data_IF_565714630737
#
_entry.id   IF_565714630737
#
_cell.length_a   1.000
_cell.length_b   1.000
_cell.length_c   1.000
_cell.angle_alpha   90.00
_cell.angle_beta   90.00
_cell.angle_gamma   90.00
#
_symmetry.space_group_name_H-M   'P 1'
#
loop_
_entity.id
_entity.type
_entity.pdbx_description
1 polymer ?
#
# COMPACT_ATOMS: atom_id res chain seq x y z
N UNK A 1 -4.44 -15.73 28.73
CA UNK A 1 -5.06 -15.17 27.64
C UNK A 1 -5.61 -14.04 26.83
N UNK A 2 -4.50 -13.91 26.74
CA UNK A 2 -4.09 -12.30 26.00
C UNK A 2 -5.19 -11.42 25.55
N UNK A 3 -6.03 -10.43 25.91
CA UNK A 3 -7.20 -9.98 25.05
C UNK A 3 -6.31 -9.00 23.71
N UNK A 4 -5.81 -9.59 23.07
CA UNK A 4 -5.33 -8.95 21.89
C UNK A 4 -6.21 -9.31 20.57
N UNK A 5 -7.07 -10.45 20.66
CA UNK A 5 -7.76 -10.82 19.28
C UNK A 5 -8.74 -9.61 19.23
N UNK A 6 -9.76 -8.97 20.39
CA UNK A 6 -10.92 -7.89 19.47
C UNK A 6 -10.07 -6.78 19.42
N UNK A 7 -8.71 -6.27 19.65
CA UNK A 7 -8.39 -5.27 18.80
C UNK A 7 -7.68 -5.32 18.27
N UNK A 8 -7.30 -6.25 17.23
CA UNK A 8 -7.00 -6.32 15.72
C UNK A 8 -7.96 -6.48 15.19
N UNK A 9 -9.12 -7.00 15.16
CA UNK A 9 -10.27 -7.17 14.26
C UNK A 9 -10.84 -6.22 14.50
N UNK A 10 -11.30 -5.04 15.69
CA UNK A 10 -11.62 -3.50 15.16
C UNK A 10 -10.71 -2.76 14.33
N UNK A 11 -9.46 -3.35 14.70
CA UNK A 11 -8.53 -2.16 13.84
C UNK A 11 -8.58 -2.66 12.14
N UNK A 12 -8.37 -3.79 11.82
CA UNK A 12 -8.56 -4.45 10.70
C UNK A 12 -10.04 -4.22 10.00
N UNK A 13 -10.98 -4.03 10.85
CA UNK A 13 -12.57 -3.93 10.29
C UNK A 13 -12.28 -2.05 10.12
N UNK A 14 -11.80 -1.61 10.27
CA UNK A 14 -11.87 0.38 9.99
C UNK A 14 -10.49 0.03 9.19
N UNK A 15 -9.74 -0.21 8.93
CA UNK A 15 -8.72 -0.25 8.06
C UNK A 15 -9.54 -0.39 6.67
N UNK A 16 -10.28 -1.84 6.03
CA UNK A 16 -10.92 -2.12 5.11
C UNK A 16 -12.42 -1.67 4.90
N UNK A 17 -13.11 -0.72 5.92
CA UNK A 17 -13.55 0.38 5.94
C UNK A 17 -13.34 1.27 4.79
N UNK A 18 -12.45 2.21 5.02
CA UNK A 18 -11.50 3.34 4.95
C UNK A 18 -10.97 3.06 3.53
N UNK A 19 -10.57 1.80 3.45
CA UNK A 19 -10.12 1.18 1.48
C UNK A 19 -11.47 1.12 0.91
N UNK A 20 -12.41 0.42 1.41
CA UNK A 20 -14.08 0.52 0.45
C UNK A 20 -14.53 1.87 0.16
N UNK A 21 -14.19 2.69 0.67
CA UNK A 21 -14.18 4.30 0.86
C UNK A 21 -13.83 4.34 -0.69
N UNK A 22 -12.44 4.74 -0.45
CA UNK A 22 -11.32 4.62 -1.25
C UNK A 22 -11.87 4.31 -2.54
N UNK A 23 -12.24 2.93 -2.83
CA UNK A 23 -12.34 2.18 -4.07
C UNK A 23 -13.76 2.71 -4.91
N UNK A 24 -14.80 3.94 -3.94
CA UNK A 24 -15.85 4.35 -4.62
C UNK A 24 -14.95 5.66 -5.99
N UNK A 25 -13.95 6.31 -5.66
CA UNK A 25 -13.36 7.26 -6.17
C UNK A 25 -12.04 6.84 -7.27
N UNK A 26 -11.72 5.51 -7.03
CA UNK A 26 -10.25 5.40 -7.77
C UNK A 26 -10.18 3.91 -8.49
N UNK A 27 -9.59 3.75 -9.11
CA UNK A 27 -9.99 1.80 -9.85
C UNK A 27 -9.11 1.26 -8.74
N UNK A 28 -9.98 -0.32 -8.81
CA UNK A 28 -9.14 -0.84 -7.42
C UNK A 28 -7.97 -1.27 -7.79
N UNK A 29 -7.14 -1.25 -8.90
CA UNK A 29 -6.13 -1.33 -8.92
C UNK A 29 -5.18 -0.66 -8.09
N UNK A 30 -5.23 0.47 -8.74
CA UNK A 30 -4.45 1.83 -7.96
C UNK A 30 -4.82 1.78 -6.54
N UNK A 31 -6.04 1.36 -6.54
CA UNK A 31 -6.22 1.32 -4.61
C UNK A 31 -5.86 0.28 -3.63
N UNK A 32 -5.58 -1.10 -4.53
CA UNK A 32 -4.86 -2.27 -3.79
C UNK A 32 -3.08 -1.87 -3.74
N UNK A 33 -2.46 -1.30 -5.08
CA UNK A 33 -1.13 -1.13 -5.40
C UNK A 33 -0.35 -0.05 -4.10
N UNK A 34 -1.49 0.99 -3.83
CA UNK A 34 -1.04 1.86 -2.88
C UNK A 34 -1.17 1.23 -1.56
N UNK A 35 -2.37 0.75 -1.28
CA UNK A 35 -2.59 0.08 0.42
C UNK A 35 -1.20 -1.02 0.61
N UNK A 36 -0.77 -2.24 -0.54
CA UNK A 36 -0.10 -3.00 -0.33
C UNK A 36 1.52 -2.59 -0.25
N UNK A 37 1.72 -1.45 -1.58
CA UNK A 37 2.67 -0.69 -1.21
C UNK A 37 3.18 0.28 -0.49
N UNK A 38 2.28 1.40 -0.07
CA UNK A 38 2.56 1.95 1.25
C UNK A 38 2.42 1.28 2.84
N UNK A 39 2.20 0.39 2.74
CA UNK A 39 2.18 -0.52 3.95
C UNK A 39 3.66 -1.47 4.43
N UNK A 40 3.85 -1.85 3.23
CA UNK A 40 4.86 -2.74 3.06
C UNK A 40 6.35 -1.28 3.35
N UNK A 41 6.21 -0.03 2.75
CA UNK A 41 7.28 0.70 3.52
C UNK A 41 7.37 0.94 4.37
N UNK A 42 5.95 1.26 5.22
CA UNK A 42 5.52 1.38 6.86
C UNK A 42 6.33 0.68 7.56
N UNK A 43 5.93 -0.13 7.39
CA UNK A 43 6.54 -1.61 8.30
C UNK A 43 8.05 -1.98 8.56
N UNK A 44 8.34 -1.83 6.84
CA UNK A 44 9.51 -2.07 7.03
C UNK A 44 10.44 -0.70 7.76
N UNK A 45 10.03 0.22 7.46
CA UNK A 45 10.49 1.87 7.89
C UNK A 45 10.51 1.96 9.94
N UNK A 46 9.10 1.02 10.24
CA UNK A 46 9.22 1.16 11.71
C UNK A 46 9.89 -0.06 12.06
N UNK A 47 10.32 -0.87 11.59
CA UNK A 47 10.98 -2.40 12.26
C UNK A 47 12.46 -1.60 12.09
N UNK A 48 12.56 -0.87 10.78
CA UNK A 48 14.25 -0.11 11.35
C UNK A 48 14.54 0.70 12.25
N UNK A 49 13.05 1.66 12.39
CA UNK A 49 13.26 2.39 13.34
C UNK A 49 13.28 2.28 14.86
N UNK A 50 12.34 1.60 15.18
CA UNK A 50 11.84 0.70 16.15
C UNK A 50 12.59 -0.55 16.79
N UNK A 51 13.01 -0.87 15.90
CA UNK A 51 13.54 -2.70 16.11
C UNK A 51 14.76 -2.45 15.86
N UNK A 52 15.57 -1.64 15.58
CA UNK A 52 17.32 -1.38 15.47
C UNK A 52 17.50 -2.33 13.94
N UNK A 53 16.30 -2.66 13.41
CA UNK A 53 16.63 -3.51 12.10
C UNK A 53 17.82 -3.35 11.31
N UNK A 54 18.98 -3.84 10.87
CA UNK A 54 19.74 -2.73 10.04
C UNK A 54 19.10 -3.32 8.67
N UNK A 55 19.12 -2.51 7.95
CA UNK A 55 18.64 -2.58 6.80
C UNK A 55 19.58 -2.29 5.71
N UNK A 56 19.75 -3.51 5.09
CA UNK A 56 20.97 -3.71 4.00
C UNK A 56 20.80 -2.57 2.83
N UNK A 57 22.06 -2.45 2.37
CA UNK A 57 22.31 -1.81 0.70
C UNK A 57 20.79 -2.34 -0.31
N UNK A 58 20.73 -3.71 -0.30
CA UNK A 58 19.44 -4.14 -1.13
C UNK A 58 18.25 -3.98 -0.42
N UNK A 59 18.00 -3.82 1.03
CA UNK A 59 16.52 -3.34 1.11
C UNK A 59 16.23 -2.26 0.93
N UNK A 60 16.73 -0.69 1.04
CA UNK A 60 16.71 0.68 0.35
C UNK A 60 16.67 0.28 -1.07
N UNK A 61 17.33 -0.59 -1.88
CA UNK A 61 17.04 -0.97 -3.37
C UNK A 61 15.41 -1.08 -3.23
N UNK A 62 15.13 -2.34 -2.59
CA UNK A 62 13.74 -2.82 -2.65
C UNK A 62 12.59 -1.76 -2.25
N UNK A 63 12.77 -1.03 -1.33
CA UNK A 63 11.89 0.37 -0.48
C UNK A 63 12.03 1.54 -1.86
N UNK A 64 12.88 1.79 -2.27
CA UNK A 64 12.80 2.19 -3.59
C UNK A 64 11.73 1.97 -5.02
N UNK A 65 12.27 0.62 -4.92
CA UNK A 65 11.26 -0.02 -6.19
C UNK A 65 9.76 -0.32 -5.92
N UNK A 66 9.26 -0.15 -4.32
CA UNK A 66 8.35 -0.05 -3.99
C UNK A 66 6.94 1.27 -4.04
N UNK A 67 8.10 2.11 -4.00
CA UNK A 67 8.08 3.76 -3.93
C UNK A 67 7.42 3.95 -5.13
N UNK A 68 8.79 3.36 -6.14
CA UNK A 68 8.59 3.87 -7.91
C UNK A 68 7.28 2.95 -8.62
N UNK A 69 7.11 2.27 -8.18
CA UNK A 69 5.66 1.57 -8.17
C UNK A 69 4.21 2.06 -8.05
N UNK A 70 4.47 2.44 -6.54
CA UNK A 70 3.57 3.29 -6.52
C UNK A 70 3.25 5.17 -7.29
N UNK A 71 4.68 5.75 -7.08
CA UNK A 71 4.30 6.78 -8.15
C UNK A 71 3.87 6.31 -9.70
N UNK A 72 4.32 5.23 -10.15
CA UNK A 72 3.69 4.82 -11.29
C UNK A 72 2.06 4.83 -11.23
N UNK A 73 2.20 3.30 -10.63
CA UNK A 73 -0.01 4.03 -10.21
C UNK A 73 -0.23 4.86 -10.17
N UNK A 74 0.00 5.94 -9.34
CA UNK A 74 -0.49 7.21 -9.09
C UNK A 74 -1.01 7.92 -10.39
N UNK A 75 0.05 7.93 -11.36
CA UNK A 75 0.74 8.79 -12.09
C UNK A 75 -0.76 8.66 -13.46
N UNK A 76 -1.01 10.20 -13.81
CA UNK A 76 -2.32 9.91 -14.54
C UNK A 76 -1.84 9.14 -16.31
N UNK A 77 -0.53 8.50 -16.44
CA UNK A 77 -0.96 8.46 -17.58
C UNK A 77 -1.46 6.82 -17.91
N UNK A 78 -1.65 5.97 -16.87
CA UNK A 78 -2.57 5.10 -16.99
C UNK A 78 -3.51 5.09 -17.53
N UNK A 79 -4.44 6.78 -17.04
CA UNK A 79 -5.44 6.73 -17.41
C UNK A 79 -6.07 6.87 -19.21
N UNK A 80 -4.26 7.23 -19.93
CA UNK A 80 -4.26 7.60 -21.49
C UNK A 80 -4.28 6.37 -22.02
N UNK A 81 -4.30 5.35 -21.54
CA UNK A 81 -3.39 3.71 -22.50
C UNK A 81 -5.28 3.34 -22.41
N UNK A 82 -5.69 3.53 -21.67
CA UNK A 82 -7.36 2.68 -21.25
C UNK A 82 -8.38 3.90 -22.21
N UNK A 83 -8.16 4.18 -23.37
CA UNK A 83 -9.42 4.40 -24.26
C UNK A 83 -9.77 2.85 -24.57
N UNK A 84 -10.92 2.97 -24.10
CA UNK A 84 -11.84 1.75 -24.68
C UNK A 84 -11.68 2.19 -26.34
N UNK A 85 -11.10 0.27 -26.78
CA UNK A 85 -11.52 0.59 -28.27
C UNK A 85 -12.96 0.29 -28.69
N UNK A 86 -13.23 1.00 -29.69
CA UNK A 86 -14.53 1.55 -29.98
C UNK A 86 -14.91 -0.14 -30.88
N UNK A 87 -14.92 -1.13 -29.93
CA UNK A 87 -15.68 -2.50 -30.73
C UNK A 87 -16.66 -3.34 -29.43
#
# INVERSE_FOLDING_TARGET
PSPIPPVVIIGYGIAFYFLSLVLKSIPVGVAYAVWSGLGVVIITAIAWLLHGQKLDAWGFVGMGLIIAAFLLARSPSWKSLRRPTPW
#
